data_IF_928737876968
#
_entry.id   IF_928737876968
#
_cell.length_a   1.000
_cell.length_b   1.000
_cell.length_c   1.000
_cell.angle_alpha   90.00
_cell.angle_beta   90.00
_cell.angle_gamma   90.00
#
_symmetry.space_group_name_H-M   'P 1'
#
loop_
_entity.id
_entity.type
_entity.pdbx_description
1 polymer ?
#
# COMPACT_ATOMS: atom_id res chain seq x y z
N UNK A 1 -8.45 -5.21 14.84
CA UNK A 1 -9.54 -4.54 14.64
C UNK A 1 -9.52 -3.60 13.13
N UNK A 2 -8.10 -2.88 13.45
CA UNK A 2 -8.58 -2.01 12.22
C UNK A 2 -8.17 -2.83 11.05
N UNK A 3 -6.89 -3.52 11.27
CA UNK A 3 -6.16 -4.25 9.96
C UNK A 3 -6.92 -5.11 9.13
N UNK A 4 -7.87 -5.63 10.21
CA UNK A 4 -9.09 -6.74 9.31
C UNK A 4 -10.24 -5.87 8.51
N UNK A 5 -10.43 -4.46 9.30
CA UNK A 5 -11.42 -3.36 8.22
C UNK A 5 -10.35 -3.21 6.93
N UNK A 6 -8.77 -2.70 6.88
CA UNK A 6 -8.18 -2.59 5.72
C UNK A 6 -8.51 -3.70 5.17
N UNK A 7 -8.10 -4.58 5.38
CA UNK A 7 -8.01 -6.39 4.15
C UNK A 7 -9.60 -6.26 3.71
N UNK A 8 -10.69 -5.78 4.14
CA UNK A 8 -11.77 -5.98 3.75
C UNK A 8 -12.30 -4.89 2.71
N UNK A 9 -11.55 -3.71 3.09
CA UNK A 9 -11.32 -2.43 2.27
C UNK A 9 -10.67 -2.40 0.70
N UNK A 10 -9.89 -3.08 1.08
CA UNK A 10 -8.62 -3.64 0.00
C UNK A 10 -9.69 -5.00 -1.23
N UNK A 11 -10.38 -5.57 -0.50
CA UNK A 11 -11.01 -6.61 -1.17
C UNK A 11 -12.25 -5.94 -2.06
N UNK A 12 -12.76 -5.16 -1.54
CA UNK A 12 -13.71 -4.02 -1.99
C UNK A 12 -13.10 -2.78 -3.18
N UNK A 13 -11.59 -2.49 -3.00
CA UNK A 13 -10.83 -2.06 -3.69
C UNK A 13 -11.00 -2.91 -4.90
N UNK A 14 -10.17 -4.25 -5.12
CA UNK A 14 -9.90 -5.25 -5.82
C UNK A 14 -11.23 -5.14 -6.93
N UNK A 15 -12.53 -5.61 -6.36
CA UNK A 15 -13.98 -5.97 -6.77
C UNK A 15 -13.53 -4.17 -7.69
N UNK A 16 -13.66 -2.92 -7.51
CA UNK A 16 -13.46 -1.91 -8.01
C UNK A 16 -12.85 -1.55 -9.61
N UNK A 17 -11.47 -1.98 -9.45
CA UNK A 17 -10.27 -2.23 -10.62
C UNK A 17 -10.72 -3.81 -11.43
N UNK A 18 -11.61 -4.61 -10.88
CA UNK A 18 -11.88 -5.94 -12.38
C UNK A 18 -13.26 -5.27 -12.60
N UNK A 19 -14.30 -4.44 -12.22
CA UNK A 19 -15.26 -3.67 -12.92
C UNK A 19 -14.44 -2.50 -13.83
N UNK A 20 -13.77 -2.04 -13.49
CA UNK A 20 -13.03 -0.97 -14.53
C UNK A 20 -12.15 -1.69 -15.65
N UNK A 21 -11.63 -2.88 -15.43
CA UNK A 21 -10.99 -3.71 -16.43
C UNK A 21 -12.26 -4.59 -17.38
N UNK A 22 -13.22 -4.97 -16.96
CA UNK A 22 -14.71 -5.64 -17.19
C UNK A 22 -15.09 -4.62 -18.58
N UNK A 23 -15.57 -3.04 -17.93
CA UNK A 23 -16.22 -2.13 -18.80
C UNK A 23 -15.06 -1.43 -19.58
N UNK A 24 -13.93 -1.86 -19.74
CA UNK A 24 -12.66 -1.08 -20.45
C UNK A 24 -12.20 0.18 -20.79
N UNK A 25 -12.01 0.30 -19.22
CA UNK A 25 -12.15 1.87 -18.84
C UNK A 25 -12.40 3.23 -19.05
N UNK A 26 -13.69 3.29 -20.00
CA UNK A 26 -13.95 4.34 -20.19
C UNK A 26 -14.53 4.76 -19.12
N UNK A 27 -15.25 4.63 -18.09
CA UNK A 27 -15.86 5.49 -17.46
C UNK A 27 -14.95 5.76 -16.30
N UNK A 28 -14.59 5.48 -16.27
CA UNK A 28 -12.58 5.72 -14.78
C UNK A 28 -13.45 6.16 -13.80
N UNK A 29 -14.72 5.93 -13.56
CA UNK A 29 -15.31 5.96 -12.15
C UNK A 29 -14.80 4.81 -11.45
N UNK A 30 -14.96 3.52 -11.75
CA UNK A 30 -14.65 2.35 -11.50
C UNK A 30 -13.11 2.33 -10.73
N UNK A 31 -12.50 2.67 -11.34
CA UNK A 31 -10.82 3.25 -11.52
C UNK A 31 -10.82 3.31 -9.73
N UNK A 32 -11.34 5.18 -10.25
CA UNK A 32 -11.51 6.32 -9.13
C UNK A 32 -11.79 5.53 -7.76
N UNK A 33 -13.09 4.70 -7.88
CA UNK A 33 -13.65 4.46 -6.67
C UNK A 33 -12.74 3.57 -5.79
N UNK A 34 -11.99 2.41 -6.70
CA UNK A 34 -11.25 1.55 -6.40
C UNK A 34 -10.00 2.49 -5.39
N UNK A 35 -9.26 3.46 -6.33
CA UNK A 35 -8.22 4.38 -5.37
C UNK A 35 -8.66 4.52 -4.24
N UNK A 36 -9.96 5.65 -4.83
CA UNK A 36 -10.15 5.91 -2.55
C UNK A 36 -10.37 4.69 -2.02
N UNK A 37 -11.34 3.69 -1.88
CA UNK A 37 -11.62 2.46 -0.87
C UNK A 37 -10.09 1.73 -0.66
N UNK A 38 -9.06 1.39 -1.64
CA UNK A 38 -7.84 1.46 -1.11
C UNK A 38 -6.77 2.20 0.10
N UNK A 39 -7.10 3.90 -0.50
CA UNK A 39 -6.12 4.72 -0.30
C UNK A 39 -7.04 4.60 1.77
N UNK A 40 -8.11 4.17 1.83
CA UNK A 40 -8.89 4.12 3.18
C UNK A 40 -8.52 2.79 3.89
N UNK A 41 -8.30 1.81 2.90
CA UNK A 41 -7.85 0.50 3.73
C UNK A 41 -6.34 0.99 4.27
N UNK A 42 -5.58 1.51 3.31
CA UNK A 42 -3.76 1.91 3.42
C UNK A 42 -3.81 2.70 4.85
N UNK A 43 -4.74 3.86 5.14
CA UNK A 43 -4.76 4.61 6.38
C UNK A 43 -5.35 3.80 7.34
N UNK A 44 -6.33 2.96 7.30
CA UNK A 44 -6.18 1.96 8.40
C UNK A 44 -5.07 0.64 8.45
N UNK A 45 -4.37 0.28 8.00
CA UNK A 45 -3.10 -0.39 7.93
C UNK A 45 -2.02 0.76 8.81
N UNK A 46 -1.73 1.82 8.44
CA UNK A 46 -1.18 2.71 9.27
C UNK A 46 -1.50 3.11 10.10
N UNK A 47 -2.79 3.69 10.56
CA UNK A 47 -3.47 3.70 11.85
C UNK A 47 -2.87 2.61 12.22
N UNK A 48 -3.37 0.97 12.67
CA UNK A 48 -2.67 -0.28 13.13
C UNK A 48 -1.48 -0.44 13.50
N UNK A 49 -0.56 -0.17 12.23
CA UNK A 49 0.91 -0.43 12.53
C UNK A 49 1.64 1.08 13.81
N UNK A 50 1.29 2.06 13.73
CA UNK A 50 1.40 3.54 14.42
C UNK A 50 0.49 2.68 16.13
N UNK A 51 -0.62 1.96 16.21
CA UNK A 51 -1.08 2.19 17.39
C UNK A 51 -0.29 0.38 17.88
N UNK A 52 0.21 -0.28 17.10
CA UNK A 52 0.88 -1.50 18.00
C UNK A 52 2.45 -1.12 18.72
N UNK A 53 2.83 0.08 18.17
CA UNK A 53 4.47 0.73 18.20
C UNK A 53 4.77 1.43 17.46
N UNK A 54 6.16 2.01 18.30
CA UNK A 54 6.55 2.99 16.89
C UNK A 54 6.08 4.69 16.81
N UNK A 55 6.11 5.47 17.90
CA UNK A 55 6.05 6.51 17.74
C UNK A 55 7.13 7.08 17.22
N UNK A 56 8.19 6.90 17.05
CA UNK A 56 9.64 7.82 16.75
C UNK A 56 9.62 6.98 14.90
N UNK A 57 9.95 8.25 14.32
CA UNK A 57 10.59 8.42 12.82
C UNK A 57 11.80 7.99 12.39
N UNK A 58 12.11 6.62 11.60
CA UNK A 58 13.11 6.74 11.31
C UNK A 58 13.27 7.33 10.03
N UNK A 59 14.02 8.52 10.11
CA UNK A 59 14.27 9.42 8.72
C UNK A 59 14.94 9.12 7.30
N UNK A 60 16.14 8.07 7.82
CA UNK A 60 16.41 7.23 6.76
C UNK A 60 15.55 7.13 5.99
N UNK A 61 14.45 6.15 6.09
CA UNK A 61 13.32 5.18 5.63
C UNK A 61 12.19 6.41 5.21
N UNK A 62 11.94 7.01 6.12
CA UNK A 62 11.00 8.28 5.51
C UNK A 62 11.89 9.31 4.33
N UNK A 63 12.75 9.15 3.83
CA UNK A 63 13.98 9.57 3.04
C UNK A 63 13.48 8.87 1.55
N UNK A 64 14.25 7.53 1.89
CA UNK A 64 13.76 6.87 0.68
C UNK A 64 12.68 6.47 0.08
N UNK A 65 11.29 6.41 1.03
CA UNK A 65 9.87 6.27 0.75
C UNK A 65 9.26 7.29 -0.04
N UNK A 66 9.72 8.60 0.16
CA UNK A 66 8.85 9.79 -0.18
C UNK A 66 9.70 9.64 -1.36
N UNK A 67 11.16 9.75 -1.46
CA UNK A 67 11.86 10.06 -3.06
C UNK A 67 11.36 9.02 -3.77
N UNK A 68 11.14 7.94 -3.43
CA UNK A 68 10.80 6.51 -4.27
C UNK A 68 9.54 7.08 -4.50
N UNK A 69 8.18 7.61 -3.67
CA UNK A 69 7.02 7.97 -4.13
C UNK A 69 7.06 9.15 -5.24
N UNK A 70 7.85 9.96 -5.14
CA UNK A 70 8.00 11.19 -5.85
C UNK A 70 8.57 11.11 -7.17
N UNK A 71 9.42 10.24 -6.95
CA UNK A 71 9.30 9.74 -8.85
C UNK A 71 8.37 9.32 -8.97
N UNK A 72 7.81 8.32 -8.79
CA UNK A 72 6.62 7.77 -9.43
C UNK A 72 5.61 8.70 -9.91
N UNK A 73 5.21 9.67 -8.98
CA UNK A 73 4.14 10.99 -9.16
C UNK A 73 5.11 11.74 -10.53
N UNK A 74 6.02 11.96 -10.30
CA UNK A 74 6.93 12.95 -11.73
C UNK A 74 6.99 12.21 -12.75
N UNK A 75 6.69 10.77 -12.75
CA UNK A 75 6.92 10.33 -14.24
C UNK A 75 5.33 9.58 -14.82
N UNK A 76 4.39 9.53 -13.36
CA UNK A 76 3.14 9.39 -13.97
C UNK A 76 2.01 10.38 -14.46
N UNK A 77 2.33 11.90 -13.99
CA UNK A 77 1.21 13.05 -13.77
C UNK A 77 1.34 13.72 -14.95
N UNK A 78 2.64 13.59 -16.18
CA UNK A 78 2.86 13.91 -17.34
C UNK A 78 1.98 12.96 -18.47
N UNK A 79 1.42 11.84 -17.94
CA UNK A 79 0.90 11.02 -19.01
C UNK A 79 -0.71 11.06 -18.31
N UNK A 80 -1.13 11.71 -17.23
CA UNK A 80 -2.61 11.83 -16.99
C UNK A 80 -2.75 13.33 -17.98
N UNK A 81 -4.28 13.29 -18.49
CA UNK A 81 -4.95 13.99 -19.26
C UNK A 81 -4.74 15.31 -18.37
N UNK A 82 -4.21 16.40 -18.52
CA UNK A 82 -4.87 17.90 -18.12
C UNK A 82 -5.99 18.40 -17.39
N UNK A 83 -7.23 17.85 -18.41
CA UNK A 83 -8.19 18.03 -17.72
C UNK A 83 -8.72 17.26 -16.64
N UNK A 84 -7.62 16.08 -16.43
CA UNK A 84 -8.43 15.14 -14.83
C UNK A 84 -7.59 15.02 -13.87
N UNK A 85 -8.01 16.58 -13.57
CA UNK A 85 -6.96 17.15 -12.20
C UNK A 85 -7.40 16.24 -11.09
N UNK A 86 -8.95 15.32 -10.83
CA UNK A 86 -9.34 14.84 -9.54
C UNK A 86 -8.62 13.79 -9.25
N UNK A 87 -8.42 13.29 -10.52
CA UNK A 87 -7.39 11.69 -10.64
C UNK A 87 -6.28 12.11 -10.32
N UNK A 88 -5.29 13.48 -10.86
CA UNK A 88 -4.15 13.80 -10.21
C UNK A 88 -4.23 13.81 -9.13
N UNK A 89 -4.95 13.90 -7.97
CA UNK A 89 -5.23 14.81 -7.00
C UNK A 89 -4.93 13.37 -6.10
N UNK A 90 -5.83 12.44 -6.88
CA UNK A 90 -5.96 10.68 -6.63
C UNK A 90 -4.51 10.52 -6.40
N UNK A 91 -3.99 10.34 -6.96
CA UNK A 91 -2.69 9.16 -7.50
C UNK A 91 -1.96 9.96 -6.39
N UNK A 92 -1.58 11.16 -6.40
CA UNK A 92 -0.88 11.97 -5.80
C UNK A 92 -1.27 11.65 -4.09
N UNK A 93 -2.28 12.31 -3.57
CA UNK A 93 -2.62 11.25 -2.40
C UNK A 93 -2.60 9.66 -2.10
N UNK A 94 -2.81 9.31 -2.92
CA UNK A 94 -2.58 7.80 -3.02
C UNK A 94 -1.33 7.00 -2.38
N UNK A 95 -0.12 7.72 -3.30
CA UNK A 95 1.31 7.63 -3.41
C UNK A 95 1.60 8.01 -2.28
N UNK A 96 1.34 9.33 -1.65
CA UNK A 96 1.91 9.55 -0.31
C UNK A 96 1.56 8.78 0.73
N UNK A 97 0.02 8.38 0.25
CA UNK A 97 -0.08 7.34 1.72
C UNK A 97 0.19 6.03 1.78
N UNK A 98 0.79 5.63 0.72
CA UNK A 98 1.58 4.52 0.67
C UNK A 98 3.14 4.24 1.36
N UNK A 99 3.50 5.88 0.52
CA UNK A 99 4.78 6.00 1.08
C UNK A 99 4.95 6.16 2.63
N UNK A 100 3.72 6.65 3.43
CA UNK A 100 3.87 7.09 4.77
C UNK A 100 3.61 5.75 5.58
N UNK A 101 2.92 4.68 4.92
CA UNK A 101 2.49 2.98 5.39
C UNK A 101 4.10 2.29 5.52
N UNK A 102 4.60 2.30 4.45
CA UNK A 102 6.56 2.16 4.26
C UNK A 102 7.26 2.24 5.38
N UNK A 103 7.11 4.06 5.66
CA UNK A 103 7.83 4.70 6.25
C UNK A 103 7.45 4.29 8.13
N UNK A 104 6.06 3.96 7.77
CA UNK A 104 5.96 3.43 9.57
C UNK A 104 6.23 2.52 10.00
N UNK A 105 6.04 1.55 8.60
CA UNK A 105 6.13 0.21 8.95
C UNK A 105 7.85 0.17 9.23
N UNK A 106 8.89 0.84 8.97
CA UNK A 106 10.06 1.02 8.91
C UNK A 106 10.74 1.44 10.07
N UNK A 107 9.65 2.76 10.65
CA UNK A 107 9.69 2.80 11.40
C UNK A 107 9.45 2.26 13.05
N UNK A 108 7.91 1.28 12.74
CA UNK A 108 8.09 0.32 13.62
C UNK A 108 8.80 -0.84 13.63
N UNK A 109 9.53 -0.70 12.97
CA UNK A 109 10.75 -2.17 12.89
C UNK A 109 12.14 -1.86 13.35
N UNK A 110 12.45 -0.36 13.58
CA UNK A 110 13.84 -0.15 14.14
C UNK A 110 13.22 0.61 15.67
N UNK A 111 12.51 0.63 15.84
CA UNK A 111 12.28 1.30 17.17
C UNK A 111 11.66 0.49 18.35
N UNK A 112 11.18 -1.02 17.94
CA UNK A 112 10.50 -1.43 18.74
C UNK A 112 11.58 -2.31 19.78
N UNK A 113 11.81 -2.12 20.87
CA UNK A 113 12.95 -3.32 21.48
C UNK A 113 12.03 -3.97 22.70
N UNK A 114 11.93 -5.20 22.58
CA UNK A 114 13.21 -6.10 21.78
C UNK A 114 12.31 -6.07 20.32
N UNK A 115 13.52 -6.22 18.89
CA UNK A 115 12.54 -6.42 17.95
C UNK A 115 11.63 -7.80 17.43
N UNK A 116 10.44 -7.41 17.63
CA UNK A 116 9.79 -8.46 16.82
C UNK A 116 9.71 -9.32 15.73
N UNK A 117 10.36 -10.70 15.60
CA UNK A 117 9.95 -11.11 14.17
C UNK A 117 8.49 -10.51 12.94
N UNK A 118 7.36 -10.24 13.87
CA UNK A 118 6.00 -9.68 13.36
C UNK A 118 6.59 -8.02 12.41
N UNK A 119 7.53 -7.55 13.35
CA UNK A 119 8.11 -5.73 12.74
C UNK A 119 8.32 -6.19 11.15
N UNK A 120 9.28 -6.87 10.96
CA UNK A 120 9.83 -7.25 9.90
C UNK A 120 9.20 -7.78 8.97
N UNK A 121 7.63 -8.87 8.66
CA UNK A 121 6.95 -8.88 8.21
C UNK A 121 6.32 -7.80 8.33
N UNK A 122 6.02 -7.03 8.79
CA UNK A 122 4.97 -5.76 8.05
C UNK A 122 5.55 -4.98 7.84
N UNK A 123 7.18 -4.81 7.86
CA UNK A 123 7.81 -3.44 6.64
C UNK A 123 8.16 -4.63 5.18
N UNK A 124 8.30 -6.21 5.39
CA UNK A 124 8.14 -6.41 4.10
C UNK A 124 6.95 -6.50 3.56
N UNK A 125 5.87 -6.70 4.27
CA UNK A 125 4.55 -6.72 3.45
C UNK A 125 4.71 -5.58 2.80
N UNK A 126 4.85 -4.23 3.53
CA UNK A 126 4.41 -2.70 3.37
C UNK A 126 5.55 -2.50 2.10
N UNK A 127 6.79 -2.74 2.04
CA UNK A 127 7.26 -2.68 0.71
C UNK A 127 6.82 -3.58 -0.31
N UNK A 128 6.56 -4.59 -0.27
CA UNK A 128 5.83 -5.48 -1.16
C UNK A 128 4.73 -4.80 -2.09
N UNK A 129 4.03 -4.44 -1.06
CA UNK A 129 2.45 -3.75 -1.76
C UNK A 129 2.72 -2.11 -2.00
N UNK A 130 4.12 -1.56 -2.02
CA UNK A 130 4.29 -0.30 -2.45
C UNK A 130 4.27 -0.92 -3.75
N UNK A 131 5.29 -2.10 -4.36
CA UNK A 131 6.31 -2.40 -5.43
C UNK A 131 4.96 -3.15 -6.59
N UNK A 132 4.10 -3.61 -5.72
CA UNK A 132 2.79 -3.99 -6.92
C UNK A 132 1.75 -2.48 -7.02
N UNK A 133 1.99 -1.43 -6.36
CA UNK A 133 1.09 -0.57 -6.65
C UNK A 133 1.97 0.37 -7.86
N UNK A 134 3.42 0.48 -7.61
CA UNK A 134 4.11 1.09 -8.41
C UNK A 134 3.92 0.24 -9.87
N UNK A 135 3.93 -1.08 -9.45
CA UNK A 135 3.29 -2.04 -11.09
C UNK A 135 2.22 -1.39 -12.17
N UNK A 136 1.40 -1.43 -11.07
CA UNK A 136 0.14 -0.63 -11.11
C UNK A 136 0.00 0.82 -11.88
N UNK A 137 0.43 1.53 -11.26
CA UNK A 137 0.88 2.62 -11.82
C UNK A 137 1.72 2.81 -12.88
N UNK A 138 2.85 1.96 -13.72
CA UNK A 138 3.58 2.42 -14.55
C UNK A 138 3.12 1.54 -16.07
N UNK A 139 1.71 0.61 -15.11
CA UNK A 139 1.34 0.33 -16.34
C UNK A 139 -0.07 0.91 -17.30
N UNK A 140 -0.63 1.98 -15.69
CA UNK A 140 -1.83 2.61 -16.04
C UNK A 140 -1.20 3.86 -16.80
N UNK A 141 -0.13 4.19 -16.29
CA UNK A 141 -0.09 5.63 -16.72
C UNK A 141 1.08 5.93 -17.21
N UNK A 142 2.27 4.84 -17.57
CA UNK A 142 3.55 5.13 -18.11
C UNK A 142 3.57 4.70 -19.25
N UNK A 143 3.33 3.19 -18.95
CA UNK A 143 3.96 2.29 -20.48
C UNK A 143 3.37 0.99 -19.82
N UNK A 144 2.44 0.41 -21.29
CA UNK A 144 1.77 -1.13 -21.07
C UNK A 144 3.37 -1.97 -20.77
N UNK A 145 2.81 -3.04 -19.94
CA UNK A 145 4.44 -3.70 -18.88
C UNK A 145 3.56 -4.94 -19.44
N UNK A 146 4.57 -6.16 -20.00
CA UNK A 146 4.06 -6.98 -20.71
C UNK A 146 3.62 -8.29 -19.20
N UNK A 147 2.97 -9.31 -18.95
CA UNK A 147 2.50 -9.84 -17.95
C UNK A 147 2.23 -8.38 -16.58
N UNK A 148 1.98 -7.66 -17.05
CA UNK A 148 1.99 -6.40 -15.85
C UNK A 148 0.65 -7.19 -14.97
N UNK A 149 -0.45 -8.00 -15.30
CA UNK A 149 -1.57 -7.96 -14.55
C UNK A 149 -1.26 -9.58 -13.57
N UNK A 150 -0.60 -10.44 -13.85
CA UNK A 150 0.20 -11.56 -13.13
C UNK A 150 1.05 -10.91 -11.99
N UNK A 151 1.74 -10.17 -12.33
CA UNK A 151 3.20 -9.61 -11.44
C UNK A 151 2.34 -8.78 -10.27
N UNK A 152 1.32 -7.59 -10.86
CA UNK A 152 0.52 -7.10 -10.29
C UNK A 152 0.10 -7.98 -8.76
N UNK A 153 -0.62 -8.61 -9.57
CA UNK A 153 -1.86 -9.85 -8.42
C UNK A 153 -0.36 -10.51 -7.55
N UNK A 154 0.07 -10.98 -8.43
CA UNK A 154 0.89 -12.04 -7.40
C UNK A 154 2.09 -10.90 -6.23
N UNK A 155 2.48 -9.88 -6.89
CA UNK A 155 3.12 -8.81 -5.34
C UNK A 155 2.00 -8.25 -4.69
N UNK A 156 0.89 -8.07 -4.80
CA UNK A 156 -0.19 -7.93 -4.15
C UNK A 156 -0.62 -8.75 -2.97
N UNK A 157 -0.97 -10.09 -3.87
CA UNK A 157 -1.60 -11.27 -2.74
C UNK A 157 0.52 -11.31 -1.54
N UNK A 158 0.96 -11.39 -2.20
CA UNK A 158 2.06 -11.50 -1.44
C UNK A 158 2.06 -10.64 0.03
N UNK A 159 2.36 -9.31 -0.64
CA UNK A 159 2.53 -8.05 0.32
C UNK A 159 0.71 -8.11 1.57
N UNK A 160 -0.43 -8.65 1.45
CA UNK A 160 -1.39 -8.61 1.94
C UNK A 160 -1.40 -9.40 2.81
N UNK A 161 -0.54 -10.90 2.08
CA UNK A 161 -0.41 -12.39 3.10
C UNK A 161 0.46 -11.87 4.02
N UNK A 162 1.75 -10.87 3.75
CA UNK A 162 2.69 -10.71 5.03
C UNK A 162 2.09 -9.54 6.22
N UNK A 163 1.34 -8.61 5.39
CA UNK A 163 0.79 -8.19 6.41
C UNK A 163 -0.49 -8.59 7.05
N UNK A 164 -0.97 -9.94 6.63
CA UNK A 164 -2.20 -10.42 7.50
C UNK A 164 -1.29 -11.31 8.57
N UNK A 165 -0.19 -11.74 7.93
CA UNK A 165 0.69 -13.32 8.93
C UNK A 165 1.42 -12.43 10.21
N UNK A 166 1.61 -10.74 10.23
CA UNK A 166 2.08 -10.00 11.08
C UNK A 166 0.91 -9.86 12.12
N UNK A 167 0.02 -10.08 11.72
CA UNK A 167 -1.63 -9.52 13.14
C UNK A 167 -1.35 -11.15 14.03
N UNK A 168 -1.26 -12.43 13.08
CA UNK A 168 -1.54 -13.47 14.10
C UNK A 168 0.10 -14.08 15.02
N UNK A 169 1.30 -12.79 14.44
CA UNK A 169 2.38 -13.71 15.32
C UNK A 169 2.53 -13.26 17.11
N UNK A 170 1.57 -11.97 16.65
CA UNK A 170 1.64 -11.34 18.38
C UNK A 170 1.28 -11.87 19.36
N UNK A 171 0.20 -12.97 19.25
CA UNK A 171 -0.61 -13.75 19.60
C UNK A 171 0.10 -14.79 20.46
N UNK A 172 0.72 -15.79 19.90
CA UNK A 172 1.39 -16.80 19.96
C UNK A 172 2.69 -16.33 21.21
N UNK A 173 3.72 -15.54 20.67
CA UNK A 173 4.57 -15.39 21.74
C UNK A 173 4.42 -14.67 23.40
N UNK A 174 2.83 -14.39 23.49
CA UNK A 174 2.65 -14.42 24.87
C UNK A 174 1.98 -15.23 25.44
N UNK A 175 1.35 -16.03 24.82
CA UNK A 175 1.45 -17.55 24.97
C UNK A 175 2.69 -18.61 25.94
N UNK A 176 3.58 -18.25 25.25
CA UNK A 176 4.51 -18.99 25.63
C UNK A 176 5.85 -18.42 26.51
N UNK A 177 5.23 -17.34 27.39
CA UNK A 177 5.89 -17.13 28.25
C UNK A 177 5.11 -17.25 30.09
N UNK A 178 3.93 -17.67 29.78
CA UNK A 178 2.83 -18.11 31.09
C UNK A 178 3.01 -19.19 31.50
#
# INVERSE_FOLDING_TARGET
TSMCIGFILCSFGDFFLRLDDAFGHETKKYFMSGLVVFLLGHVLFIYGIVRDGGTTLCLQWGIFSYVFVSAIIYFSLPNIDSTKVVLKIGVVLYALVIGTMVHRAASHTFDVHPRKSSSYIVFAGAVVFMLSDTILAINRFITPLPYSRAVNISTYFAGISLLACSCTGGDRWAKDKQ
#
